data_IF_814550863500
#
_entry.id   IF_814550863500
#
_cell.length_a   1.000
_cell.length_b   1.000
_cell.length_c   1.000
_cell.angle_alpha   90.00
_cell.angle_beta   90.00
_cell.angle_gamma   90.00
#
_symmetry.space_group_name_H-M   'P 1'
#
loop_
_entity.id
_entity.type
_entity.pdbx_description
1 polymer ?
#
# COMPACT_ATOMS: atom_id res chain seq x y z
N UNK A 1 -13.18 -17.48 -6.34
CA UNK A 1 -12.65 -17.41 -4.72
C UNK A 1 -11.19 -16.25 -5.42
N UNK A 2 -11.34 -15.76 -4.51
CA UNK A 2 -9.85 -14.60 -4.50
C UNK A 2 -8.99 -15.09 -3.35
N UNK A 3 -7.43 -15.51 -3.28
CA UNK A 3 -6.72 -15.73 -2.35
C UNK A 3 -5.74 -14.17 -2.54
N UNK A 4 -5.67 -13.50 -1.64
CA UNK A 4 -4.93 -12.40 -1.57
C UNK A 4 -3.69 -13.22 -0.65
N UNK A 5 -2.64 -13.59 -1.07
CA UNK A 5 -1.34 -13.37 -0.46
C UNK A 5 -0.27 -12.11 0.01
N UNK A 6 -0.23 -12.12 1.30
CA UNK A 6 0.55 -11.39 1.68
C UNK A 6 1.56 -12.21 1.74
N UNK A 7 2.62 -11.98 0.92
CA UNK A 7 4.20 -13.17 1.26
C UNK A 7 4.61 -13.06 1.88
N UNK A 8 4.18 -13.48 3.26
CA UNK A 8 4.37 -14.39 4.25
C UNK A 8 4.96 -15.48 4.53
N UNK A 9 6.16 -16.41 4.27
CA UNK A 9 6.32 -17.41 3.97
C UNK A 9 6.30 -18.00 5.65
N UNK A 10 5.16 -17.44 6.43
CA UNK A 10 4.66 -18.00 7.71
C UNK A 10 3.83 -19.56 7.56
N UNK A 11 4.00 -20.04 6.30
CA UNK A 11 3.07 -21.30 6.25
C UNK A 11 1.27 -21.22 6.58
N UNK A 12 0.89 -19.53 6.35
CA UNK A 12 -0.41 -19.41 6.80
C UNK A 12 -0.74 -19.45 5.61
N UNK A 13 -2.44 -20.09 5.21
CA UNK A 13 -2.86 -19.95 4.01
C UNK A 13 -3.55 -18.10 4.00
N UNK A 14 -3.07 -18.05 2.51
CA UNK A 14 -3.54 -16.72 1.80
C UNK A 14 -4.69 -16.54 2.30
N UNK A 15 -5.20 -15.06 2.96
CA UNK A 15 -6.22 -14.71 2.98
C UNK A 15 -7.09 -14.39 1.61
N UNK A 16 -7.90 -14.93 2.09
CA UNK A 16 -9.05 -14.91 0.95
C UNK A 16 -10.33 -14.28 1.13
N UNK A 17 -10.65 -13.58 0.07
CA UNK A 17 -11.88 -12.74 -0.16
C UNK A 17 -12.91 -13.38 -1.46
N UNK A 18 -14.18 -13.36 -1.28
CA UNK A 18 -15.04 -13.66 -1.67
C UNK A 18 -16.29 -12.89 -1.98
N UNK A 19 -16.36 -11.78 -1.58
CA UNK A 19 -17.87 -11.03 -1.39
C UNK A 19 -16.88 -9.53 -1.36
N UNK A 20 -18.03 -9.08 -1.94
CA UNK A 20 -17.65 -7.11 -1.62
C UNK A 20 -17.05 -6.61 -0.14
N UNK A 21 -18.00 -7.50 0.77
CA UNK A 21 -18.13 -6.58 1.89
C UNK A 21 -16.87 -7.26 2.62
N UNK A 22 -16.20 -8.43 2.04
CA UNK A 22 -15.07 -8.93 2.72
C UNK A 22 -13.76 -8.12 2.18
N UNK A 23 -14.27 -7.92 0.79
CA UNK A 23 -12.97 -6.75 0.66
C UNK A 23 -12.96 -6.17 1.25
N UNK A 24 -14.08 -4.95 1.21
CA UNK A 24 -14.43 -3.86 2.34
C UNK A 24 -14.02 -3.76 3.66
N UNK A 25 -14.25 -5.18 4.13
CA UNK A 25 -13.66 -5.21 5.98
C UNK A 25 -12.13 -5.69 5.77
N UNK A 26 -11.40 -6.02 4.81
CA UNK A 26 -9.97 -5.85 4.57
C UNK A 26 -8.91 -4.69 4.34
N UNK A 27 -9.95 -3.76 3.63
CA UNK A 27 -9.50 -2.91 2.94
C UNK A 27 -8.08 -1.95 3.93
N UNK A 28 -8.68 -1.73 4.77
CA UNK A 28 -8.47 -0.84 6.02
C UNK A 28 -6.70 -1.61 6.85
N UNK A 29 -7.18 -2.87 6.66
CA UNK A 29 -6.25 -3.59 6.92
C UNK A 29 -4.88 -3.53 6.23
N UNK A 30 -5.18 -3.97 4.66
CA UNK A 30 -4.27 -3.37 3.62
C UNK A 30 -3.64 -2.31 3.35
N UNK A 31 -4.50 -1.34 4.01
CA UNK A 31 -3.68 0.12 4.43
C UNK A 31 -2.97 0.70 5.27
N UNK A 32 -3.35 -0.37 6.47
CA UNK A 32 -2.91 0.14 8.02
C UNK A 32 -3.98 1.60 8.00
N UNK A 33 -4.60 2.41 7.50
CA UNK A 33 -5.65 3.03 7.74
C UNK A 33 -6.61 3.36 7.33
N UNK A 34 -7.43 3.63 7.76
CA UNK A 34 -9.38 3.80 7.10
C UNK A 34 -9.26 5.14 6.00
N UNK A 35 -9.62 4.07 4.86
CA UNK A 35 -9.90 5.04 3.68
C UNK A 35 -10.99 5.85 3.52
N UNK A 36 -10.74 6.89 3.27
CA UNK A 36 -11.65 8.28 2.94
C UNK A 36 -11.57 8.93 1.45
N UNK A 37 -12.37 9.42 0.96
CA UNK A 37 -12.09 9.94 -0.69
C UNK A 37 -11.05 9.59 -1.63
N UNK A 38 -11.18 7.86 -1.44
CA UNK A 38 -10.21 7.19 -2.24
C UNK A 38 -9.95 5.55 -3.52
N UNK A 39 -10.06 5.85 -4.25
CA UNK A 39 -9.89 4.28 -5.16
C UNK A 39 -9.07 3.62 -4.65
N UNK A 40 -9.53 2.69 -4.60
CA UNK A 40 -8.35 1.03 -4.36
C UNK A 40 -8.67 0.10 -5.22
N UNK A 41 -7.40 -0.39 -5.67
CA UNK A 41 -7.39 -1.85 -6.26
C UNK A 41 -6.56 -2.68 -5.43
N UNK A 42 -7.26 -3.87 -5.72
CA UNK A 42 -6.93 -5.07 -4.49
C UNK A 42 -6.92 -6.23 -5.71
N UNK A 43 -5.50 -6.34 -5.95
CA UNK A 43 -5.14 -7.19 -7.10
C UNK A 43 -4.86 -8.75 -6.32
N UNK A 44 -5.58 -9.59 -6.60
CA UNK A 44 -5.15 -11.15 -5.54
C UNK A 44 -3.98 -11.99 -6.03
N UNK A 45 -3.19 -12.16 -5.74
CA UNK A 45 -1.80 -13.42 -5.98
C UNK A 45 -2.50 -14.53 -7.04
N UNK A 46 -1.96 -14.41 -8.19
CA UNK A 46 -2.37 -15.90 -9.09
C UNK A 46 -1.84 -16.97 -8.83
N UNK A 47 -0.73 -16.89 -8.06
CA UNK A 47 0.87 -18.27 -7.58
C UNK A 47 1.85 -18.48 -8.61
N UNK A 48 1.42 -17.74 -9.63
CA UNK A 48 2.32 -17.79 -11.09
C UNK A 48 3.36 -16.52 -11.35
N UNK A 49 2.35 -15.44 -11.71
CA UNK A 49 3.11 -13.97 -11.83
C UNK A 49 2.81 -13.07 -11.63
N UNK A 50 1.68 -12.98 -10.29
CA UNK A 50 1.46 -11.51 -9.87
C UNK A 50 1.45 -11.96 -8.16
N UNK A 51 2.49 -10.92 -7.44
CA UNK A 51 2.52 -11.25 -6.46
C UNK A 51 1.35 -9.94 -6.05
N UNK A 52 -0.16 -10.68 -5.21
CA UNK A 52 -1.02 -9.72 -4.69
C UNK A 52 -0.15 -8.36 -4.14
N UNK A 53 -0.93 -7.38 -4.31
CA UNK A 53 -0.98 -6.09 -3.86
C UNK A 53 -1.95 -4.98 -4.04
N UNK A 54 -1.89 -4.12 -3.06
CA UNK A 54 -2.68 -2.63 -2.96
C UNK A 54 -2.36 -1.66 -3.35
N UNK A 55 -3.32 -0.89 -4.72
CA UNK A 55 -3.24 0.39 -5.31
C UNK A 55 -4.23 1.23 -4.66
N UNK A 56 -3.55 2.95 -3.97
CA UNK A 56 -4.63 3.34 -3.95
C UNK A 56 -4.17 4.64 -4.28
N UNK A 57 -5.43 5.67 -4.96
CA UNK A 57 -4.93 7.16 -5.25
C UNK A 57 -6.36 7.68 -4.66
N UNK A 58 -5.92 9.23 -4.43
CA UNK A 58 -6.91 10.08 -4.02
C UNK A 58 -8.29 9.94 -5.04
N UNK A 59 -9.24 10.21 -4.96
CA UNK A 59 -9.97 10.52 -6.08
C UNK A 59 -10.08 11.70 -6.56
N UNK A 60 -9.61 13.07 -5.48
CA UNK A 60 -8.97 14.24 -6.18
C UNK A 60 -8.48 14.05 -7.29
N UNK A 61 -7.13 13.31 -7.33
CA UNK A 61 -6.55 13.19 -7.78
C UNK A 61 -6.81 12.39 -9.63
N UNK A 62 -7.94 11.88 -9.46
CA UNK A 62 -8.34 10.62 -10.14
C UNK A 62 -9.72 11.36 -11.53
N UNK A 63 -9.62 12.64 -11.00
CA UNK A 63 -10.64 13.73 -11.70
C UNK A 63 -10.41 13.72 -13.20
N UNK A 64 -9.61 13.52 -13.83
CA UNK A 64 -9.13 13.98 -14.99
C UNK A 64 -9.08 12.39 -15.67
N UNK A 65 -9.54 12.31 -17.02
CA UNK A 65 -8.78 11.26 -17.92
C UNK A 65 -7.47 10.99 -17.97
N UNK A 66 -6.36 11.62 -18.09
CA UNK A 66 -5.17 12.05 -17.81
C UNK A 66 -4.75 11.29 -17.02
N UNK A 67 -5.10 11.74 -15.90
CA UNK A 67 -4.72 11.10 -14.88
C UNK A 67 -4.79 9.62 -14.40
N UNK A 68 -6.00 9.45 -14.52
CA UNK A 68 -6.65 8.29 -14.84
C UNK A 68 -5.92 6.91 -15.42
N UNK A 69 -6.30 7.28 -16.80
CA UNK A 69 -5.17 6.88 -17.60
C UNK A 69 -3.74 6.94 -17.08
N UNK A 70 -2.58 7.78 -16.99
CA UNK A 70 -1.74 7.57 -15.89
C UNK A 70 -1.90 6.42 -14.45
N UNK A 71 -2.43 6.70 -14.04
CA UNK A 71 -2.81 5.80 -12.66
C UNK A 71 -3.06 4.40 -13.40
N UNK A 72 -3.52 3.82 -14.54
CA UNK A 72 -4.29 2.48 -15.00
C UNK A 72 -2.75 2.28 -15.47
N UNK A 73 -2.43 2.99 -16.25
CA UNK A 73 -0.63 2.81 -17.35
C UNK A 73 0.05 1.89 -16.00
N UNK A 74 0.51 2.69 -14.90
CA UNK A 74 1.23 2.43 -13.75
C UNK A 74 1.11 0.84 -13.00
N UNK A 75 -0.26 0.16 -12.65
CA UNK A 75 -1.06 -0.59 -11.94
C UNK A 75 -1.47 -1.74 -12.93
N UNK A 76 -1.86 -1.24 -14.36
CA UNK A 76 -1.95 -2.29 -15.40
C UNK A 76 -0.60 -3.87 -15.60
N UNK A 77 0.25 -3.06 -15.88
CA UNK A 77 1.62 -3.93 -15.73
C UNK A 77 1.81 -5.13 -14.35
N UNK A 78 1.29 -4.41 -13.53
CA UNK A 78 2.07 -4.84 -12.18
C UNK A 78 0.63 -5.86 -11.78
N UNK A 79 -0.66 -5.59 -12.40
CA UNK A 79 -1.68 -6.60 -11.84
C UNK A 79 -1.39 -8.22 -12.31
N UNK A 80 -1.09 -7.77 -13.86
CA UNK A 80 -0.85 -9.47 -14.95
C UNK A 80 -2.23 -9.95 -15.02
N UNK A 81 -2.65 -11.14 -14.37
CA UNK A 81 -3.57 -11.71 -15.06
C UNK A 81 -4.51 -12.05 -13.67
N UNK A 82 -4.11 -11.71 -12.28
CA UNK A 82 -4.68 -11.58 -11.14
C UNK A 82 -5.96 -10.74 -11.02
N UNK A 83 -6.27 -11.33 -9.81
CA UNK A 83 -8.29 -10.98 -10.05
C UNK A 83 -8.18 -9.69 -9.08
N UNK A 84 -8.97 -8.77 -9.98
CA UNK A 84 -8.68 -7.46 -9.26
C UNK A 84 -10.06 -6.94 -8.32
N UNK A 85 -9.80 -6.39 -7.44
CA UNK A 85 -11.53 -5.76 -6.98
C UNK A 85 -11.22 -4.37 -7.06
N UNK A 86 -11.89 -3.42 -7.48
CA UNK A 86 -11.89 -2.21 -7.65
C UNK A 86 -12.87 -1.47 -6.18
N UNK A 87 -12.44 -0.70 -5.20
CA UNK A 87 -13.67 0.09 -4.08
C UNK A 87 -13.20 1.65 -4.58
N UNK A 88 -14.17 2.14 -4.21
CA UNK A 88 -14.03 3.58 -3.74
C UNK A 88 -14.79 3.77 -2.64
N UNK A 89 -14.23 4.25 -1.83
CA UNK A 89 -14.82 4.96 -0.60
C UNK A 89 -15.12 6.61 -0.89
N UNK A 90 -15.77 7.04 -0.29
CA UNK A 90 -16.41 8.57 -0.14
C UNK A 90 -17.97 8.62 -0.06
N UNK A 91 -18.36 9.31 0.86
CA UNK A 91 -19.46 9.82 1.31
C UNK A 91 -20.38 10.61 0.09
N UNK A 92 -19.57 10.87 -1.05
CA UNK A 92 -20.33 11.40 -2.32
C UNK A 92 -20.47 10.40 -3.17
N UNK A 93 -21.88 9.40 -3.07
CA UNK A 93 -21.95 8.27 -4.06
C UNK A 93 -22.00 8.31 -5.68
N UNK A 94 -22.34 9.35 -5.81
CA UNK A 94 -22.28 9.91 -7.46
C UNK A 94 -20.62 10.06 -8.49
N UNK A 95 -20.39 10.74 -7.20
CA UNK A 95 -18.45 10.94 -7.39
C UNK A 95 -18.14 9.93 -7.85
N UNK A 96 -18.01 9.00 -6.31
CA UNK A 96 -17.48 7.94 -6.48
C UNK A 96 -18.04 6.52 -7.83
N UNK A 97 -19.39 6.40 -8.22
CA UNK A 97 -19.74 5.76 -9.01
C UNK A 97 -19.18 6.13 -10.66
N UNK A 98 -18.94 7.24 -10.73
CA UNK A 98 -18.44 8.08 -12.20
C UNK A 98 -17.25 7.53 -12.17
N UNK A 99 -16.13 7.76 -10.83
CA UNK A 99 -14.65 7.76 -10.74
C UNK A 99 -14.72 5.87 -10.94
N UNK A 100 -15.31 4.94 -10.59
CA UNK A 100 -15.47 3.55 -10.64
C UNK A 100 -15.88 3.13 -12.17
N UNK A 101 -16.76 3.99 -12.89
CA UNK A 101 -16.91 3.83 -14.19
C UNK A 101 -15.52 3.89 -14.83
N UNK A 102 -15.08 5.19 -14.84
CA UNK A 102 -13.61 5.76 -15.68
C UNK A 102 -12.97 4.84 -15.28
N UNK A 103 -12.47 4.39 -14.10
CA UNK A 103 -11.31 3.68 -14.26
C UNK A 103 -11.22 1.85 -14.46
N UNK A 104 -12.78 1.41 -14.40
CA UNK A 104 -12.91 0.05 -14.87
C UNK A 104 -12.84 0.31 -16.61
N UNK A 105 -13.05 1.48 -16.89
CA UNK A 105 -12.61 1.77 -18.29
C UNK A 105 -11.20 1.55 -18.66
N UNK A 106 -10.35 2.41 -17.98
CA UNK A 106 -9.64 2.84 -18.08
C UNK A 106 -8.54 1.22 -18.14
N UNK A 107 -8.85 0.50 -17.02
CA UNK A 107 -8.21 -0.51 -16.63
C UNK A 107 -9.09 -2.09 -17.37
N UNK A 108 -9.29 -1.59 -18.62
CA UNK A 108 -10.22 -2.56 -19.09
C UNK A 108 -9.50 -3.62 -19.86
N UNK A 109 -8.06 -4.02 -19.75
CA UNK A 109 -7.14 -5.12 -19.51
C UNK A 109 -6.99 -6.01 -18.64
N UNK A 110 -7.56 -5.68 -17.58
CA UNK A 110 -7.13 -6.57 -16.40
C UNK A 110 -8.59 -7.50 -16.00
N UNK A 111 -7.96 -8.15 -15.08
CA UNK A 111 -9.30 -9.18 -14.95
C UNK A 111 -10.11 -8.51 -13.33
N UNK A 112 -10.97 -8.21 -13.90
CA UNK A 112 -11.67 -6.98 -12.88
C UNK A 112 -13.05 -8.30 -12.35
N UNK A 113 -12.82 -8.66 -11.37
CA UNK A 113 -13.95 -9.54 -10.94
C UNK A 113 -15.05 -8.78 -10.06
N UNK A 114 -14.74 -7.61 -9.66
CA UNK A 114 -15.72 -6.35 -8.55
C UNK A 114 -15.41 -5.15 -8.86
N UNK A 115 -16.46 -4.23 -9.15
CA UNK A 115 -15.91 -2.60 -8.84
C UNK A 115 -16.98 -2.50 -7.87
N UNK A 116 -17.03 -1.58 -6.37
CA UNK A 116 -18.12 -0.99 -5.51
C UNK A 116 -17.48 -0.18 -4.81
N UNK A 117 -18.98 0.99 -4.85
CA UNK A 117 -18.75 2.36 -3.85
C UNK A 117 -19.03 1.80 -2.51
N UNK A 118 -18.38 1.95 -1.09
CA UNK A 118 -18.96 2.64 -0.28
C UNK A 118 -18.58 3.71 0.66
N UNK A 119 -19.78 3.92 1.28
CA UNK A 119 -19.19 4.99 2.68
C UNK A 119 -19.06 4.63 4.09
N UNK A 120 -19.08 3.28 4.05
CA UNK A 120 -18.60 2.40 4.88
C UNK A 120 -19.69 1.90 6.11
N UNK A 121 -21.12 2.54 5.86
CA UNK A 121 -22.10 2.08 6.32
C UNK A 121 -22.99 1.34 4.96
N UNK A 122 -23.20 1.76 3.92
CA UNK A 122 -23.70 1.36 2.95
C UNK A 122 -22.38 0.78 1.80
N UNK A 123 -22.58 0.09 0.45
CA UNK A 123 -21.81 -0.74 -0.46
C UNK A 123 -22.94 -0.47 -1.54
N UNK A 124 -22.55 -0.35 -2.51
CA UNK A 124 -23.02 -0.89 -4.00
C UNK A 124 -22.33 -1.41 -5.11
N UNK A 125 -22.04 -2.12 -5.67
CA UNK A 125 -21.67 -2.83 -6.82
C UNK A 125 -22.08 -2.25 -8.49
N UNK A 126 -21.05 -1.53 -8.90
CA UNK A 126 -21.61 -1.66 -10.33
C UNK A 126 -21.88 -2.61 -11.26
N UNK A 127 -21.63 -3.77 -10.77
CA UNK A 127 -22.20 -4.86 -11.82
C UNK A 127 -22.98 -5.83 -11.18
N UNK A 128 -23.82 -5.79 -10.41
CA UNK A 128 -25.12 -5.73 -9.56
C UNK A 128 -26.12 -5.78 -10.96
N UNK A 129 -26.31 -6.63 -11.70
CA UNK A 129 -27.47 -6.98 -12.77
C UNK A 129 -28.94 -7.57 -11.86
N UNK A 130 -28.99 -8.20 -10.82
CA UNK A 130 -30.19 -8.77 -10.01
C UNK A 130 -31.42 -7.20 -9.86
N UNK A 131 -32.70 -7.66 -10.68
CA UNK A 131 -33.18 -7.06 -10.18
C UNK A 131 -33.64 -6.63 -8.62
N UNK A 132 -33.36 -5.23 -8.56
CA UNK A 132 -33.70 -4.91 -6.81
C UNK A 132 -32.17 -4.75 -6.38
N UNK A 133 -31.31 -4.69 -6.93
CA UNK A 133 -29.33 -4.37 -6.81
C UNK A 133 -29.45 -2.73 -7.17
N UNK A 134 -30.59 -1.87 -7.61
CA UNK A 134 -30.51 -0.24 -7.72
C UNK A 134 -30.16 -0.07 -6.33
N UNK A 135 -30.17 -0.84 -5.52
CA UNK A 135 -30.58 -0.25 -3.67
C UNK A 135 -29.30 -0.08 -3.65
N UNK A 136 -28.61 0.38 -2.32
CA UNK A 136 -27.34 0.34 -1.32
C UNK A 136 -27.36 -0.98 -0.38
N UNK A 137 -26.83 -1.72 -0.67
CA UNK A 137 -27.01 -2.94 0.51
C UNK A 137 -26.16 -2.42 1.75
N UNK A 138 -26.84 -2.59 3.24
CA UNK A 138 -26.11 -1.92 4.10
C UNK A 138 -24.86 -3.17 4.36
N UNK A 139 -23.37 -2.21 4.59
CA UNK A 139 -22.37 -2.80 5.09
C UNK A 139 -22.15 -3.48 6.06
N UNK A 140 -21.99 -4.83 6.86
CA UNK A 140 -21.50 -5.39 7.64
C UNK A 140 -20.59 -6.01 7.40
N UNK A 141 -19.67 -5.83 8.37
CA UNK A 141 -17.98 -5.86 8.59
C UNK A 141 -18.31 -7.62 8.84
N UNK A 142 -17.30 -8.19 8.02
CA UNK A 142 -16.90 -9.71 8.40
C UNK A 142 -15.86 -10.01 9.48
N UNK A 143 -16.50 -10.13 10.82
CA UNK A 143 -15.74 -10.18 11.57
C UNK A 143 -14.68 -11.02 11.60
N UNK A 144 -14.82 -12.51 11.18
CA UNK A 144 -13.93 -13.68 10.33
C UNK A 144 -12.72 -12.94 9.99
N UNK A 145 -12.93 -12.29 9.34
CA UNK A 145 -11.75 -11.39 7.90
C UNK A 145 -10.85 -10.31 9.10
N UNK A 146 -11.86 -9.44 9.54
CA UNK A 146 -11.37 -8.70 10.64
C UNK A 146 -10.27 -9.17 11.61
N UNK A 147 -10.50 -10.36 12.09
CA UNK A 147 -10.03 -11.44 13.54
C UNK A 147 -8.82 -11.79 12.76
N UNK A 148 -9.18 -12.46 11.61
CA UNK A 148 -7.51 -13.04 10.85
C UNK A 148 -6.70 -11.71 10.51
N UNK A 149 -7.14 -10.71 9.99
CA UNK A 149 -6.28 -9.67 10.04
C UNK A 149 -5.37 -9.24 11.19
N UNK A 150 -6.22 -9.30 12.65
CA UNK A 150 -5.84 -8.91 13.72
C UNK A 150 -4.78 -9.95 14.32
N UNK A 151 -5.05 -11.17 13.93
CA UNK A 151 -4.39 -12.47 14.00
C UNK A 151 -2.86 -11.89 13.38
N UNK A 152 -2.55 -11.56 12.14
CA UNK A 152 -1.66 -11.52 11.02
C UNK A 152 -0.74 -10.32 12.01
N UNK A 153 -1.05 -9.55 12.64
CA UNK A 153 -0.74 -8.24 13.50
C UNK A 153 -0.62 -7.17 12.31
N UNK A 154 -2.22 -7.03 11.79
CA UNK A 154 -2.25 -5.95 10.51
C UNK A 154 -3.04 -4.92 11.58
N UNK A 155 -2.69 -3.88 11.17
CA UNK A 155 -3.61 -2.66 12.14
C UNK A 155 -4.25 -1.22 11.31
N UNK A 156 -5.09 -1.06 12.01
CA UNK A 156 -6.06 -0.10 11.53
C UNK A 156 -5.37 1.68 12.09
N UNK A 157 -4.98 2.36 11.34
CA UNK A 157 -4.85 3.29 12.08
C UNK A 157 -6.38 4.30 11.90
N UNK A 158 -7.02 5.90 12.30
CA UNK A 158 -8.12 6.46 12.31
C UNK A 158 -7.62 7.21 10.80
N UNK A 159 -6.71 7.42 9.92
CA UNK A 159 -6.71 8.24 8.66
C UNK A 159 -5.24 7.91 8.48
N UNK A 160 -4.88 8.24 7.36
CA UNK A 160 -3.41 8.16 6.35
C UNK A 160 -2.48 9.29 7.06
N UNK A 161 -3.02 10.35 7.17
CA UNK A 161 -2.47 11.63 8.64
C UNK A 161 -1.54 11.10 9.27
N UNK A 162 -2.42 10.00 9.84
CA UNK A 162 -2.11 9.45 11.21
C UNK A 162 -0.95 8.05 11.00
N UNK A 163 -0.97 7.62 10.10
CA UNK A 163 -0.01 6.39 9.50
C UNK A 163 1.42 7.41 9.17
N UNK A 164 1.24 8.50 8.23
CA UNK A 164 2.11 9.79 8.01
C UNK A 164 3.49 9.85 9.33
N UNK A 165 2.05 10.12 10.53
CA UNK A 165 2.89 10.67 11.23
C UNK A 165 3.36 9.91 12.37
N UNK A 166 3.27 8.99 12.15
CA UNK A 166 3.77 7.45 13.20
C UNK A 166 5.43 7.40 12.28
N UNK A 167 5.33 7.22 11.18
CA UNK A 167 6.44 7.15 10.39
C UNK A 167 7.39 8.59 10.24
N UNK A 168 6.51 10.04 10.50
CA UNK A 168 7.63 11.17 10.70
C UNK A 168 8.15 11.36 12.13
N UNK A 169 7.84 10.80 12.78
CA UNK A 169 7.75 10.68 14.32
C UNK A 169 7.47 11.99 14.84
N UNK A 170 7.43 12.16 16.17
CA UNK A 170 6.90 13.52 16.88
C UNK A 170 7.65 14.63 16.00
N UNK A 171 7.07 15.71 15.55
CA UNK A 171 7.79 16.77 14.66
C UNK A 171 8.98 17.09 15.33
N UNK A 172 9.78 16.45 15.69
CA UNK A 172 10.89 17.56 15.95
C UNK A 172 11.92 18.48 14.84
N UNK A 173 11.71 19.62 15.18
CA UNK A 173 12.98 20.35 14.40
C UNK A 173 13.90 19.69 14.39
N UNK A 174 14.85 19.15 13.09
CA UNK A 174 15.68 18.74 13.10
C UNK A 174 16.97 19.43 14.48
N UNK A 175 17.11 18.49 15.19
CA UNK A 175 18.23 19.45 16.08
C UNK A 175 19.93 19.62 15.32
N UNK A 176 20.46 20.60 16.34
CA UNK A 176 21.45 21.07 15.31
C UNK A 176 22.37 19.60 15.33
N UNK A 177 22.62 19.08 15.37
CA UNK A 177 23.31 17.88 15.77
C UNK A 177 23.26 16.60 14.85
N UNK A 178 21.54 16.52 14.35
CA UNK A 178 21.17 15.69 13.65
C UNK A 178 20.98 16.56 12.30
N UNK A 179 21.12 17.46 12.28
CA UNK A 179 21.16 18.27 10.81
C UNK A 179 22.68 18.48 10.47
N UNK A 180 23.56 18.31 11.71
CA UNK A 180 24.86 18.25 11.28
C UNK A 180 25.51 16.53 10.80
N UNK A 181 25.03 15.83 11.05
CA UNK A 181 24.80 14.53 10.39
C UNK A 181 24.54 14.31 9.69
N UNK A 182 23.30 15.02 9.64
CA UNK A 182 22.57 14.31 7.85
C UNK A 182 23.25 15.23 6.50
N UNK A 183 24.07 16.51 7.07
CA UNK A 183 24.67 17.23 5.92
C UNK A 183 26.40 16.62 5.96
N UNK A 184 26.87 15.84 6.87
CA UNK A 184 27.68 14.79 6.82
C UNK A 184 27.55 13.56 5.59
N UNK A 185 26.78 13.15 6.07
CA UNK A 185 25.79 11.78 5.63
C UNK A 185 25.71 12.17 4.00
N UNK A 186 25.28 13.22 3.73
CA UNK A 186 24.51 14.03 2.03
C UNK A 186 26.16 14.00 1.48
N UNK A 187 27.01 15.00 2.05
CA UNK A 187 28.87 15.15 2.06
C UNK A 187 29.16 13.70 1.21
N UNK A 188 29.41 12.66 2.00
CA UNK A 188 30.04 11.56 2.26
C UNK A 188 29.58 10.77 1.24
N UNK A 189 28.27 10.71 0.53
CA UNK A 189 27.25 9.84 -0.53
C UNK A 189 27.17 10.91 -1.47
N UNK A 190 27.27 12.29 -1.85
CA UNK A 190 26.55 12.54 -3.21
C UNK A 190 27.58 12.79 -4.30
N UNK A 191 29.00 11.83 -3.94
CA UNK A 191 29.79 11.78 -5.09
C UNK A 191 29.91 10.77 -5.21
N UNK A 192 29.45 9.27 -4.53
CA UNK A 192 29.71 8.07 -4.85
C UNK A 192 28.57 7.61 -5.80
N UNK A 193 28.93 6.75 -6.45
CA UNK A 193 28.42 5.92 -7.55
C UNK A 193 27.20 4.98 -6.72
N UNK A 194 26.01 5.00 -7.33
CA UNK A 194 24.81 3.95 -6.72
C UNK A 194 25.58 2.60 -6.08
N UNK A 195 26.36 1.45 -6.99
CA UNK A 195 26.59 0.49 -6.37
C UNK A 195 27.35 0.77 -5.30
N UNK A 196 28.28 1.80 -4.78
CA UNK A 196 29.34 1.57 -3.76
C UNK A 196 28.49 2.32 -2.66
N UNK A 197 27.24 3.08 -2.93
CA UNK A 197 26.31 3.39 -1.82
C UNK A 197 25.52 2.11 -1.22
N UNK A 198 24.86 1.27 -2.15
CA UNK A 198 24.07 0.32 -2.04
C UNK A 198 25.51 -0.87 -0.97
N UNK A 199 26.89 -0.89 -1.17
CA UNK A 199 27.22 -2.03 -0.85
C UNK A 199 27.92 -0.99 0.16
N UNK A 200 27.76 0.13 0.94
CA UNK A 200 28.18 0.80 2.21
C UNK A 200 26.75 0.57 2.99
N UNK A 201 25.72 0.82 2.33
CA UNK A 201 23.92 0.51 3.11
C UNK A 201 24.08 -1.00 3.39
N UNK A 202 24.56 -2.35 2.83
CA UNK A 202 24.43 -3.30 3.30
C UNK A 202 25.30 -3.82 4.55
N UNK A 203 26.82 -3.00 4.35
CA UNK A 203 28.12 -3.33 5.44
C UNK A 203 27.48 -2.29 6.38
N UNK A 204 26.60 -1.51 6.63
CA UNK A 204 26.11 -0.53 7.90
C UNK A 204 24.91 -1.29 8.45
N UNK A 205 23.86 -1.89 7.45
CA UNK A 205 22.89 -2.74 7.85
C UNK A 205 23.75 -4.27 8.70
N UNK A 206 24.65 -5.28 8.16
CA UNK A 206 25.26 -5.46 8.88
C UNK A 206 26.29 -5.12 10.27
N UNK A 207 26.02 -4.23 10.26
CA UNK A 207 27.22 -3.98 11.48
C UNK A 207 26.16 -4.16 13.00
N UNK A 208 25.44 -4.31 12.92
CA UNK A 208 24.43 -4.59 14.30
C UNK A 208 24.67 -3.81 15.10
N UNK A 209 24.98 -2.66 15.18
CA UNK A 209 25.03 -0.86 15.55
C UNK A 209 23.97 -0.69 15.48
N UNK A 210 22.60 -0.44 16.41
CA UNK A 210 21.05 -0.28 15.43
C UNK A 210 20.87 0.89 16.17
N UNK A 211 22.03 1.84 17.49
CA UNK A 211 21.62 2.94 17.95
C UNK A 211 22.43 3.88 17.50
N UNK A 212 23.23 3.53 16.72
CA UNK A 212 24.70 5.13 16.15
C UNK A 212 23.63 5.79 15.27
N UNK A 213 23.30 6.74 15.51
CA UNK A 213 22.39 7.82 15.14
C UNK A 213 23.21 8.64 13.86
N UNK A 214 24.54 8.47 13.67
CA UNK A 214 25.43 8.28 12.01
C UNK A 214 24.98 7.35 10.97
N UNK A 215 25.27 5.93 11.67
CA UNK A 215 24.45 4.83 10.70
C UNK A 215 22.79 4.97 10.13
N UNK A 216 22.16 5.15 11.16
CA UNK A 216 20.46 5.49 10.71
C UNK A 216 20.81 6.60 9.73
N UNK A 217 21.32 7.46 10.21
CA UNK A 217 21.38 9.35 9.23
C UNK A 217 21.93 8.98 8.12
N UNK A 218 23.10 8.06 7.66
CA UNK A 218 23.77 7.32 6.52
C UNK A 218 22.85 6.90 5.57
N UNK A 219 21.95 5.67 6.70
CA UNK A 219 21.49 5.35 5.55
C UNK A 219 19.87 5.80 5.11
N UNK A 220 19.50 6.73 6.03
CA UNK A 220 18.07 7.21 5.88
C UNK A 220 18.37 8.38 4.40
N UNK A 221 20.04 9.04 4.42
CA UNK A 221 20.52 9.65 3.07
C UNK A 221 20.13 8.89 1.61
N UNK A 222 20.86 7.85 1.79
CA UNK A 222 20.69 6.96 0.48
C UNK A 222 19.89 6.41 0.00
N UNK A 223 18.86 5.89 0.85
CA UNK A 223 17.17 5.65 0.72
C UNK A 223 16.56 6.29 0.27
N UNK A 224 17.07 7.55 -0.14
CA UNK A 224 16.39 9.06 -0.56
C UNK A 224 16.94 8.99 -2.37
N UNK A 225 18.04 8.40 -3.05
CA UNK A 225 18.36 8.01 -4.17
C UNK A 225 17.45 7.47 -5.06
N UNK A 226 16.91 7.43 -6.12
CA UNK A 226 16.05 7.04 -7.00
C UNK A 226 16.91 5.62 -7.18
N UNK A 227 16.39 4.47 -6.60
CA UNK A 227 16.80 2.75 -7.56
C UNK A 227 18.04 2.19 -5.95
N UNK A 228 18.30 2.98 -5.12
CA UNK A 228 18.75 2.61 -4.00
C UNK A 228 17.43 2.06 -3.33
N UNK A 229 16.83 2.39 -2.82
CA UNK A 229 15.90 1.70 -1.55
C UNK A 229 15.12 0.48 -2.46
N UNK A 230 14.78 0.79 -3.73
CA UNK A 230 14.56 -0.18 -4.52
C UNK A 230 15.46 -1.40 -4.51
N UNK A 231 16.56 -1.40 -4.81
CA UNK A 231 17.59 -2.28 -4.59
C UNK A 231 18.06 -3.05 -3.55
N UNK A 232 17.72 -2.04 -2.28
CA UNK A 232 18.23 -2.41 -0.97
C UNK A 232 17.16 -3.39 -0.48
N UNK A 233 15.66 -2.64 -0.65
CA UNK A 233 14.82 -3.41 -0.46
C UNK A 233 14.13 -5.00 -1.31
N UNK A 234 14.88 -5.36 -2.70
CA UNK A 234 14.83 -6.27 -3.43
C UNK A 234 16.07 -6.60 -2.83
N UNK A 235 17.17 -7.20 -2.19
CA UNK A 235 18.12 -7.84 -1.80
C UNK A 235 18.13 -8.00 -0.33
N UNK A 236 16.99 -8.15 0.29
CA UNK A 236 17.02 -8.00 1.47
C UNK A 236 16.24 -9.47 1.99
N UNK A 237 16.77 -10.36 2.80
CA UNK A 237 15.62 -11.37 3.60
C UNK A 237 14.95 -11.11 4.25
N UNK A 238 13.98 -11.53 4.75
CA UNK A 238 12.71 -11.15 5.61
C UNK A 238 13.29 -11.10 6.90
N UNK A 239 14.16 -11.93 7.67
CA UNK A 239 14.54 -11.54 8.74
C UNK A 239 15.13 -10.09 9.03
N UNK A 240 15.72 -9.15 7.48
CA UNK A 240 16.21 -8.02 7.98
C UNK A 240 15.14 -7.02 7.69
N UNK A 241 14.16 -7.09 6.48
CA UNK A 241 13.06 -6.51 6.77
C UNK A 241 12.34 -5.57 8.13
N UNK A 242 12.13 -6.60 8.96
CA UNK A 242 11.66 -6.33 10.28
C UNK A 242 12.46 -5.60 11.30
N UNK A 243 13.93 -5.98 10.99
CA UNK A 243 15.11 -5.00 11.45
C UNK A 243 14.99 -3.63 10.47
N UNK A 244 15.15 -3.58 9.34
CA UNK A 244 14.60 -2.27 8.72
C UNK A 244 13.59 -1.00 8.96
N UNK A 245 12.14 -1.82 9.19
CA UNK A 245 10.88 -1.26 10.19
C UNK A 245 11.53 -0.89 11.52
N UNK A 246 12.19 -1.50 11.94
CA UNK A 246 12.60 -1.37 14.00
C UNK A 246 13.87 -0.04 13.65
N UNK A 247 14.88 0.31 12.63
CA UNK A 247 15.17 1.25 12.36
C UNK A 247 14.50 2.33 12.22
N UNK A 248 13.38 2.74 11.53
CA UNK A 248 12.53 3.63 10.91
C UNK A 248 11.40 3.80 11.45
N UNK A 249 11.12 3.24 12.89
CA UNK A 249 9.78 3.38 14.05
C UNK A 249 10.81 4.05 15.21
#
# INVERSE_FOLDING_TARGET
MTALHSSTTDGRDPLTVRTVEEAVTLAPYLLGFQPTESLLLIVADDGAACQGFVARADLDDLESAVTMDAFASRVGPLAGRGRTVVLAFSNNQDRAMGTLMSAVQALGSMNIGDAAWTDGEYWRSIFCDEQGCGENHRFVPDPSIAAEAVYRGLTVLPSRTSLVNTLSGPGRTCDPDTRRLLASARRRLCRKEDDAVKTRCQVLFESRDETDDAIVTELAVAVQRPGIARRLWMSMERADASRWLAIWS
#
